data_IF_764654287932
#
_entry.id   IF_764654287932
#
_cell.length_a   1.000
_cell.length_b   1.000
_cell.length_c   1.000
_cell.angle_alpha   90.00
_cell.angle_beta   90.00
_cell.angle_gamma   90.00
#
_symmetry.space_group_name_H-M   'P 1'
#
loop_
_entity.id
_entity.type
_entity.pdbx_description
1 polymer ?
#
# COMPACT_ATOMS: atom_id res chain seq x y z
N UNK A 1 8.99 3.70 2.50
CA UNK A 1 9.64 2.38 2.43
C UNK A 1 10.16 2.20 3.89
N UNK A 2 10.54 2.79 4.74
CA UNK A 2 11.49 2.37 5.85
C UNK A 2 10.24 1.45 7.36
N UNK A 3 9.71 2.17 7.23
CA UNK A 3 8.37 2.08 8.46
C UNK A 3 7.78 0.50 7.96
N UNK A 4 7.40 0.61 6.65
CA UNK A 4 6.60 -0.48 6.32
C UNK A 4 7.58 -1.82 6.46
N UNK A 5 8.90 -1.88 6.17
CA UNK A 5 9.85 -3.03 6.47
C UNK A 5 9.95 -2.97 7.90
N UNK A 6 9.93 -1.89 9.32
CA UNK A 6 10.39 -2.46 10.04
C UNK A 6 9.18 -3.13 10.51
N UNK A 7 7.83 -2.58 10.81
CA UNK A 7 6.76 -3.48 10.90
C UNK A 7 6.66 -4.89 10.92
N UNK A 8 6.68 -5.11 8.78
CA UNK A 8 6.84 -6.38 8.58
C UNK A 8 7.98 -7.26 9.48
N UNK A 9 8.84 -6.66 9.95
CA UNK A 9 10.00 -7.66 10.22
C UNK A 9 9.66 -7.95 12.24
N UNK A 10 8.30 -6.52 12.65
CA UNK A 10 8.19 -7.01 13.96
C UNK A 10 6.94 -8.37 13.46
N UNK A 11 6.25 -8.00 13.03
CA UNK A 11 5.03 -9.18 12.91
C UNK A 11 5.83 -10.24 12.39
N UNK A 12 6.68 -10.44 11.81
CA UNK A 12 7.36 -12.07 11.35
C UNK A 12 8.10 -12.49 12.54
N UNK A 13 8.77 -12.10 13.56
CA UNK A 13 9.43 -12.27 14.81
C UNK A 13 8.21 -12.49 16.02
N UNK A 14 7.49 -11.71 15.79
CA UNK A 14 6.46 -11.59 16.98
C UNK A 14 5.01 -11.63 16.83
N UNK A 15 4.62 -12.63 15.78
CA UNK A 15 2.92 -12.42 15.37
C UNK A 15 2.30 -12.36 16.48
N UNK A 16 2.40 -12.89 17.60
CA UNK A 16 0.98 -12.76 18.60
C UNK A 16 1.22 -11.56 19.84
N UNK A 17 2.37 -10.89 19.69
CA UNK A 17 2.56 -9.73 20.53
C UNK A 17 1.31 -8.89 20.31
N UNK A 18 0.71 -8.00 21.09
CA UNK A 18 -0.26 -6.81 20.72
C UNK A 18 0.08 -5.80 19.61
N UNK A 19 1.45 -5.48 20.46
CA UNK A 19 1.64 -4.49 19.06
C UNK A 19 1.58 -4.59 17.57
N UNK A 20 2.06 -5.97 17.31
CA UNK A 20 2.95 -6.96 16.35
C UNK A 20 1.03 -6.88 15.40
N UNK A 21 0.17 -7.16 16.47
CA UNK A 21 -1.07 -7.31 16.57
C UNK A 21 -2.23 -6.16 15.61
N UNK A 22 -1.86 -4.94 16.79
CA UNK A 22 -2.12 -3.49 16.02
C UNK A 22 -1.60 -3.44 14.87
N UNK A 23 -0.45 -3.55 14.08
CA UNK A 23 -0.37 -3.22 13.25
C UNK A 23 -0.28 -4.22 11.81
N UNK A 24 -0.57 -5.33 12.27
CA UNK A 24 -1.68 -6.25 11.29
C UNK A 24 -2.75 -5.67 10.91
N UNK A 25 -3.16 -5.29 11.66
CA UNK A 25 -4.69 -4.98 11.62
C UNK A 25 -4.88 -3.62 11.11
N UNK A 26 -3.60 -2.87 11.32
CA UNK A 26 -3.53 -1.56 10.68
C UNK A 26 -3.14 -1.48 9.20
N UNK A 27 -2.28 -2.70 8.80
CA UNK A 27 -1.86 -2.89 7.44
C UNK A 27 -2.85 -3.40 6.65
N UNK A 28 -3.38 -4.61 7.26
CA UNK A 28 -4.90 -5.17 6.54
C UNK A 28 -5.85 -3.88 6.57
N UNK A 29 -6.12 -3.21 6.96
CA UNK A 29 -6.99 -2.23 6.92
C UNK A 29 -7.22 -1.29 5.39
N UNK A 30 -6.04 -0.75 5.55
CA UNK A 30 -5.39 -0.04 4.57
C UNK A 30 -5.18 -0.63 3.28
N UNK A 31 -5.11 -2.00 3.31
CA UNK A 31 -4.98 -2.70 2.09
C UNK A 31 -6.38 -2.95 1.38
N UNK A 32 -7.37 -3.66 2.47
CA UNK A 32 -8.79 -3.58 2.01
C UNK A 32 -9.48 -2.63 1.93
N UNK A 33 -9.19 -1.30 2.08
CA UNK A 33 -10.03 0.15 2.26
C UNK A 33 -10.87 -0.28 3.33
N UNK A 34 -10.85 -0.75 4.35
CA UNK A 34 -11.86 -0.71 5.28
C UNK A 34 -11.47 -0.15 6.41
N UNK A 35 -12.56 -0.03 7.69
CA UNK A 35 -12.71 0.13 8.71
C UNK A 35 -11.33 0.04 9.33
N UNK A 36 -10.72 0.62 10.65
CA UNK A 36 -9.91 0.92 11.39
C UNK A 36 -9.76 1.10 12.86
N UNK A 37 -10.00 0.59 13.93
CA UNK A 37 -10.68 1.14 15.12
C UNK A 37 -9.30 2.60 16.03
N UNK A 38 -9.86 3.48 15.65
CA UNK A 38 -8.73 4.47 16.39
C UNK A 38 -7.82 4.54 17.69
N UNK A 39 -9.33 3.80 18.67
CA UNK A 39 -8.65 3.07 20.15
C UNK A 39 -7.28 2.48 20.04
N UNK A 40 -7.66 1.66 19.06
CA UNK A 40 -6.15 0.46 19.00
C UNK A 40 -4.59 1.28 18.47
N UNK A 41 -4.87 2.47 18.19
CA UNK A 41 -3.35 3.25 18.15
C UNK A 41 -3.46 3.82 19.67
N UNK A 42 -4.19 4.01 20.62
CA UNK A 42 -3.56 4.12 21.82
C UNK A 42 -3.08 3.49 22.77
N UNK A 43 -3.51 1.92 22.22
CA UNK A 43 -2.64 0.75 22.92
C UNK A 43 -1.40 0.79 22.88
N UNK A 44 -0.86 1.61 21.55
CA UNK A 44 0.57 1.60 21.05
C UNK A 44 1.24 2.09 21.92
N UNK A 45 2.96 1.86 22.46
CA UNK A 45 3.38 2.61 22.87
C UNK A 45 4.22 4.09 22.22
N UNK A 46 4.64 5.32 22.98
CA UNK A 46 4.72 6.33 22.43
C UNK A 46 5.60 6.18 20.77
N UNK A 47 6.10 5.26 21.06
CA UNK A 47 7.52 4.86 19.92
C UNK A 47 6.77 4.04 18.47
N UNK A 48 6.00 3.17 19.13
CA UNK A 48 5.18 2.43 18.34
C UNK A 48 3.87 3.23 17.45
N UNK A 49 3.34 4.16 18.40
CA UNK A 49 2.14 5.51 17.67
C UNK A 49 3.10 5.98 16.28
N UNK A 50 4.07 6.64 17.11
CA UNK A 50 5.11 7.14 15.84
C UNK A 50 5.15 6.51 14.54
N UNK A 51 5.79 5.09 14.76
CA UNK A 51 5.79 3.94 13.35
C UNK A 51 4.40 4.11 13.06
N UNK A 52 3.05 4.26 13.51
CA UNK A 52 2.17 3.75 13.10
C UNK A 52 2.25 4.98 12.38
N UNK A 53 2.02 6.49 12.59
CA UNK A 53 2.19 7.44 11.88
C UNK A 53 3.01 7.75 10.66
N UNK A 54 4.16 7.20 10.84
CA UNK A 54 5.11 6.98 9.32
C UNK A 54 4.53 5.64 8.48
N UNK A 55 3.55 4.80 8.49
CA UNK A 55 3.10 3.61 7.75
C UNK A 55 2.30 4.22 7.28
N UNK A 56 0.96 5.46 7.57
CA UNK A 56 0.20 6.01 7.12
C UNK A 56 1.11 7.01 6.11
N UNK A 57 1.86 7.90 6.70
CA UNK A 57 2.36 8.82 5.61
C UNK A 57 3.19 8.41 4.13
N UNK A 58 3.64 7.07 4.73
CA UNK A 58 4.56 5.85 3.50
C UNK A 58 3.13 5.30 2.61
N UNK A 59 2.77 4.35 3.36
CA UNK A 59 1.52 4.63 2.43
C UNK A 59 0.37 4.98 1.73
N UNK A 60 0.35 6.50 2.38
CA UNK A 60 -0.22 7.31 1.55
C UNK A 60 0.20 7.86 -0.14
N UNK A 61 1.83 8.01 -0.09
CA UNK A 61 2.67 7.55 -0.77
C UNK A 61 2.92 7.02 -1.61
N UNK A 62 2.88 5.27 -1.58
CA UNK A 62 2.53 4.62 -2.14
C UNK A 62 0.94 4.43 -3.25
N UNK A 63 0.21 4.49 -2.14
CA UNK A 63 -1.24 4.34 -2.97
C UNK A 63 -1.12 5.73 -4.25
N UNK A 64 -0.61 6.82 -3.92
CA UNK A 64 -0.74 7.72 -4.47
C UNK A 64 0.10 7.45 -6.17
N UNK A 65 1.64 6.96 -6.03
CA UNK A 65 2.32 6.64 -6.89
C UNK A 65 1.29 4.91 -7.96
N UNK A 66 1.01 3.88 -7.36
CA UNK A 66 0.18 2.88 -7.56
C UNK A 66 -1.52 3.82 -8.51
N UNK A 67 -1.42 4.71 -8.08
CA UNK A 67 -2.87 5.17 -8.73
C UNK A 67 -2.38 5.89 -10.35
N UNK A 68 -1.37 6.38 -10.40
CA UNK A 68 -0.71 7.30 -11.42
C UNK A 68 -0.24 6.01 -12.65
N UNK A 69 -0.10 4.68 -11.92
CA UNK A 69 0.57 3.80 -12.95
C UNK A 69 -0.69 3.12 -13.66
N UNK A 70 -1.80 2.55 -12.96
CA UNK A 70 -2.76 2.35 -13.85
C UNK A 70 -3.38 3.28 -14.41
N UNK A 71 -3.39 4.51 -14.06
CA UNK A 71 -3.90 5.51 -15.34
C UNK A 71 -2.94 5.62 -16.20
N UNK A 72 -1.59 5.55 -16.50
CA UNK A 72 -0.47 5.23 -17.53
C UNK A 72 -0.75 4.38 -17.99
N UNK A 73 -1.39 3.22 -17.56
CA UNK A 73 -1.12 1.58 -18.44
C UNK A 73 -2.61 2.07 -19.35
N UNK A 74 -3.89 2.40 -18.85
CA UNK A 74 -5.17 2.58 -19.54
C UNK A 74 -4.76 3.71 -20.42
N UNK A 75 -4.14 4.84 -20.02
CA UNK A 75 -3.85 5.83 -21.04
C UNK A 75 -3.06 5.02 -22.60
N UNK A 76 -2.04 4.29 -22.06
CA UNK A 76 -1.49 3.74 -23.26
C UNK A 76 -2.08 2.48 -24.13
N UNK A 77 -2.33 1.74 -23.07
CA UNK A 77 -3.78 1.06 -23.79
C UNK A 77 -4.63 1.45 -24.82
N UNK A 78 -5.43 2.73 -24.20
CA UNK A 78 -6.03 3.56 -25.02
C UNK A 78 -5.70 4.03 -26.52
N UNK A 79 -4.31 4.67 -26.11
CA UNK A 79 -3.65 4.90 -26.95
C UNK A 79 -2.82 3.75 -28.76
N UNK A 80 -2.74 2.39 -27.92
CA UNK A 80 -2.40 1.48 -29.04
C UNK A 80 -3.59 1.41 -29.48
N UNK A 81 -5.02 1.29 -28.83
CA UNK A 81 -6.01 0.81 -29.40
C UNK A 81 -6.63 1.96 -30.64
N UNK A 82 -6.34 3.18 -30.70
CA UNK A 82 -6.14 4.22 -31.37
C UNK A 82 -5.07 4.23 -32.60
N UNK A 83 -4.43 3.29 -32.60
CA UNK A 83 -3.02 2.91 -33.83
C UNK A 83 -3.84 1.99 -34.94
N UNK A 84 -4.14 2.91 -35.76
CA UNK A 84 -4.83 1.93 -37.30
C UNK A 84 -3.94 0.94 -37.32
N UNK A 85 -4.65 -0.01 -37.62
CA UNK A 85 -4.06 -1.53 -37.93
C UNK A 85 -3.46 -1.28 -39.62
N UNK A 86 -2.39 -0.80 -39.47
CA UNK A 86 -1.34 -0.91 -40.76
C UNK A 86 -1.48 -2.85 -41.12
N UNK A 87 -2.24 -2.55 -41.93
CA UNK A 87 -2.11 -4.17 -42.42
C UNK A 87 -0.80 -4.36 -43.51
N UNK A 88 0.25 -4.81 -43.45
CA UNK A 88 1.51 -5.01 -44.23
C UNK A 88 0.98 -6.52 -45.02
N UNK A 89 0.88 -6.67 -45.86
CA UNK A 89 0.64 -7.93 -47.10
C UNK A 89 1.94 -8.36 -46.61
N UNK A 90 2.49 -9.83 -46.51
CA UNK A 90 3.55 -10.26 -46.64
C UNK A 90 3.69 -10.80 -47.90
N UNK A 91 4.94 -10.14 -48.49
CA UNK A 91 5.15 -10.82 -50.32
C UNK A 91 6.50 -11.18 -50.00
#
# INVERSE_FOLDING_TARGET
MRAIKKVRQLIAREPLNPTAQIFAKLISSLVDEVDFALKDLYELSNSDFELAMDILQEWRLDRYYMGKAKTFDVAMQALQLNQPQTNKPKA
#
